data_IF_973356306175
#
_entry.id   IF_973356306175
#
_cell.length_a   1.000
_cell.length_b   1.000
_cell.length_c   1.000
_cell.angle_alpha   90.00
_cell.angle_beta   90.00
_cell.angle_gamma   90.00
#
_symmetry.space_group_name_H-M   'P 1'
#
loop_
_entity.id
_entity.type
_entity.pdbx_description
1 polymer ?
#
# COMPACT_ATOMS: atom_id res chain seq x y z
N UNK A 1 3.97 -7.89 -9.03
CA UNK A 1 3.17 -7.20 -7.65
C UNK A 1 2.42 -6.22 -8.44
N UNK A 2 1.62 -5.55 -8.03
CA UNK A 2 0.86 -4.55 -8.63
C UNK A 2 0.39 -3.42 -7.58
N UNK A 3 0.44 -2.25 -8.07
CA UNK A 3 0.47 -1.29 -6.27
C UNK A 3 -1.30 -0.82 -6.60
N UNK A 4 -2.08 -1.04 -5.20
CA UNK A 4 -3.50 -0.98 -5.10
C UNK A 4 -3.64 0.23 -4.91
N UNK A 5 -2.71 1.05 -3.94
CA UNK A 5 -3.00 2.17 -3.70
C UNK A 5 -1.53 3.46 -3.10
N UNK A 6 -2.13 4.22 -3.60
CA UNK A 6 -0.89 5.39 -3.20
C UNK A 6 -1.36 6.22 -1.64
N UNK A 7 -0.56 6.13 -0.95
CA UNK A 7 -0.49 7.06 0.30
C UNK A 7 0.26 8.34 0.31
N UNK A 8 0.01 9.62 1.07
CA UNK A 8 0.46 10.51 1.43
C UNK A 8 1.76 10.23 2.32
N UNK A 9 1.63 9.29 3.12
CA UNK A 9 2.42 8.87 4.16
C UNK A 9 2.89 7.66 4.82
N UNK A 10 3.76 7.38 5.04
CA UNK A 10 4.56 5.89 5.19
C UNK A 10 3.42 5.43 6.32
N UNK A 11 2.87 6.28 7.52
CA UNK A 11 2.61 5.87 8.59
C UNK A 11 0.81 5.01 7.71
N UNK A 12 -0.23 6.31 7.04
CA UNK A 12 -1.08 5.33 6.32
C UNK A 12 -0.63 4.05 5.89
N UNK A 13 0.34 3.81 4.49
CA UNK A 13 0.41 2.87 4.07
C UNK A 13 1.07 1.79 5.08
N UNK A 14 1.50 1.69 5.95
CA UNK A 14 1.76 0.85 7.01
C UNK A 14 0.44 0.30 7.86
N UNK A 15 -0.42 0.74 7.56
CA UNK A 15 -1.57 0.42 8.69
C UNK A 15 -2.46 -0.26 7.79
N UNK A 16 -1.87 0.10 6.51
CA UNK A 16 -2.88 -0.50 5.41
C UNK A 16 -1.72 -2.06 5.45
N UNK A 17 -0.79 -2.04 5.53
CA UNK A 17 0.12 -3.24 5.07
C UNK A 17 -0.25 -3.99 6.41
N UNK A 18 -0.64 -3.82 7.64
CA UNK A 18 -0.73 -4.09 8.77
C UNK A 18 -2.25 -5.15 8.70
N UNK A 19 -3.08 -4.14 7.99
CA UNK A 19 -4.36 -4.72 7.68
C UNK A 19 -4.96 -5.55 6.81
N UNK A 20 -3.98 -5.82 5.89
CA UNK A 20 -4.13 -7.06 4.96
C UNK A 20 -2.87 -8.04 5.41
N UNK A 21 -1.94 -7.52 6.07
CA UNK A 21 -1.47 -9.38 6.94
C UNK A 21 -1.82 -9.24 7.83
N UNK A 22 -2.99 -9.19 8.49
CA UNK A 22 -4.19 -9.51 9.13
C UNK A 22 -5.02 -10.88 8.48
N UNK A 23 -5.02 -10.18 7.34
CA UNK A 23 -6.07 -10.62 6.74
C UNK A 23 -5.44 -11.93 5.88
N UNK A 24 -4.25 -12.24 5.96
CA UNK A 24 -3.33 -13.17 5.17
C UNK A 24 -2.87 -12.76 3.86
N UNK A 25 -2.93 -11.55 3.41
CA UNK A 25 -2.68 -11.23 1.78
C UNK A 25 -1.21 -10.32 2.22
N UNK A 26 -0.20 -11.19 1.59
CA UNK A 26 1.17 -10.40 1.89
C UNK A 26 0.70 -8.59 1.08
N UNK A 27 2.07 -7.91 1.57
CA UNK A 27 2.16 -6.94 0.87
C UNK A 27 3.41 -5.87 1.25
N UNK A 28 3.61 -5.42 0.27
CA UNK A 28 5.09 -4.44 0.39
C UNK A 28 4.85 -2.91 0.49
N UNK A 29 5.49 -2.38 0.95
CA UNK A 29 5.28 -1.33 0.71
C UNK A 29 6.39 0.04 0.12
N UNK A 30 6.17 0.61 -0.67
CA UNK A 30 7.45 0.58 -1.23
C UNK A 30 7.43 2.64 -1.32
N UNK A 31 8.13 3.44 -0.37
CA UNK A 31 8.40 5.01 -0.81
C UNK A 31 8.95 5.31 -2.20
N UNK A 32 8.17 5.94 -2.71
CA UNK A 32 8.57 7.27 -3.93
C UNK A 32 8.92 8.35 -3.79
N UNK A 33 9.59 8.99 -4.67
CA UNK A 33 9.98 10.83 -4.63
C UNK A 33 10.33 10.94 -3.70
N UNK A 34 11.27 10.28 -2.97
CA UNK A 34 12.23 10.53 -1.59
C UNK A 34 13.30 11.52 -2.71
N UNK A 35 13.71 12.95 -1.49
CA UNK A 35 14.61 13.59 -2.04
C UNK A 35 13.86 14.02 -3.47
N UNK A 36 12.97 13.88 -4.34
CA UNK A 36 12.67 14.70 -5.77
C UNK A 36 11.97 15.69 -5.62
N UNK A 37 11.96 16.89 -6.48
CA UNK A 37 11.66 18.36 -6.42
C UNK A 37 10.01 18.13 -6.06
N UNK A 38 9.76 19.34 -5.45
CA UNK A 38 8.12 19.04 -6.09
C UNK A 38 7.38 18.70 -4.91
N UNK A 39 8.08 17.85 -3.89
CA UNK A 39 7.39 17.42 -2.73
C UNK A 39 6.23 16.38 -3.22
N UNK A 40 6.40 15.81 -4.42
CA UNK A 40 5.54 14.52 -4.73
C UNK A 40 5.78 13.46 -4.32
N UNK A 41 6.42 13.46 -3.27
CA UNK A 41 6.53 12.01 -2.29
C UNK A 41 5.54 11.18 -2.05
N UNK A 42 5.28 10.13 -2.48
CA UNK A 42 4.31 8.99 -1.57
C UNK A 42 5.10 7.79 -1.55
N UNK A 43 4.25 7.13 -0.77
CA UNK A 43 3.91 5.48 -0.19
C UNK A 43 3.13 4.65 -1.05
N UNK A 44 3.76 3.84 -1.61
CA UNK A 44 2.95 2.94 -2.78
C UNK A 44 2.64 1.02 -1.81
N UNK A 45 1.10 1.28 -2.23
CA UNK A 45 1.15 -0.36 -1.15
C UNK A 45 0.95 -1.22 -2.86
N UNK A 46 1.55 -2.29 -2.68
CA UNK A 46 1.93 -3.48 -3.53
C UNK A 46 1.42 -4.54 -2.90
N UNK A 47 0.81 -5.49 -3.27
CA UNK A 47 0.48 -7.02 -3.54
C UNK A 47 0.56 -7.83 -4.73
N UNK A 48 0.45 -8.94 -4.68
CA UNK A 48 1.10 -9.81 -6.21
C UNK A 48 -0.68 -9.52 -6.56
N UNK A 49 -0.44 -9.98 -7.95
CA UNK A 49 -1.25 -9.82 -8.74
C UNK A 49 -2.82 -10.64 -8.48
N UNK A 50 -2.48 -11.57 -7.73
CA UNK A 50 -3.68 -12.35 -8.06
C UNK A 50 -4.85 -12.67 -6.22
N UNK A 51 -3.76 -11.65 -5.39
CA UNK A 51 -4.23 -11.26 -3.88
C UNK A 51 -4.86 -9.44 -4.37
N UNK A 52 -4.64 -8.44 -5.22
CA UNK A 52 -5.31 -7.45 -5.77
C UNK A 52 -6.93 -7.43 -5.42
N UNK A 53 -7.77 -8.13 -5.57
CA UNK A 53 -9.43 -8.34 -4.89
C UNK A 53 -9.62 -8.13 -3.69
N UNK A 54 -8.37 -9.37 -3.38
CA UNK A 54 -8.42 -9.60 -1.85
C UNK A 54 -8.03 -8.37 -1.34
N UNK A 55 -7.02 -7.73 -1.20
CA UNK A 55 -6.66 -6.64 -0.62
C UNK A 55 -7.75 -5.49 -1.06
N UNK A 56 -8.31 -5.30 -1.88
CA UNK A 56 -9.20 -4.16 -1.96
C UNK A 56 -10.23 -4.45 -1.48
N UNK A 57 -11.02 -5.51 -1.32
CA UNK A 57 -11.67 -6.26 -0.12
C UNK A 57 -11.45 -5.37 1.23
N UNK A 58 -10.25 -5.72 1.58
CA UNK A 58 -9.89 -5.38 3.29
C UNK A 58 -9.88 -4.00 3.33
N UNK A 59 -9.04 -3.49 2.40
CA UNK A 59 -9.18 -2.08 2.56
C UNK A 59 -10.34 -1.05 2.45
N UNK A 60 -11.05 -2.25 1.90
CA UNK A 60 -12.90 -1.01 1.57
C UNK A 60 -13.66 -1.16 2.86
N UNK A 61 -13.15 -2.13 4.01
CA UNK A 61 -13.75 -2.23 5.35
C UNK A 61 -13.24 -1.39 6.08
N UNK A 62 -11.98 -0.62 5.97
CA UNK A 62 -11.10 0.17 6.88
C UNK A 62 -11.66 1.66 6.14
#
# INVERSE_FOLDING_TARGET
>A
MKTIKTYPTRVEAELARIALDAAGVPSIVVGIGLGMEGGMAGVQLLVPDDCVEAALAVLKDT
#
